data_IF_799546271813
#
_entry.id   IF_799546271813
#
_cell.length_a   1.000
_cell.length_b   1.000
_cell.length_c   1.000
_cell.angle_alpha   90.00
_cell.angle_beta   90.00
_cell.angle_gamma   90.00
#
_symmetry.space_group_name_H-M   'P 1'
#
loop_
_entity.id
_entity.type
_entity.pdbx_description
1 polymer ?
#
# COMPACT_ATOMS: atom_id res chain seq x y z
N UNK A 1 14.87 -12.19 -21.71
CA UNK A 1 14.44 -12.90 -20.04
C UNK A 1 14.59 -12.25 -18.61
N UNK A 2 15.92 -11.65 -18.35
CA UNK A 2 15.77 -11.28 -17.48
C UNK A 2 14.66 -9.97 -16.79
N UNK A 3 14.34 -9.53 -17.47
CA UNK A 3 12.93 -8.45 -17.53
C UNK A 3 11.48 -9.39 -16.90
N UNK A 4 11.83 -10.54 -17.89
CA UNK A 4 10.63 -11.52 -17.42
C UNK A 4 10.55 -12.13 -16.07
N UNK A 5 11.71 -12.40 -15.76
CA UNK A 5 11.70 -13.23 -14.27
C UNK A 5 11.59 -11.67 -13.41
N UNK A 6 11.97 -10.42 -13.67
CA UNK A 6 11.72 -9.30 -12.99
C UNK A 6 10.36 -9.15 -12.52
N UNK A 7 9.34 -9.44 -13.52
CA UNK A 7 8.18 -9.22 -13.75
C UNK A 7 7.07 -10.10 -13.44
N UNK A 8 7.67 -11.72 -13.46
CA UNK A 8 6.99 -12.59 -12.28
C UNK A 8 7.30 -12.52 -11.24
N UNK A 9 8.40 -11.90 -10.86
CA UNK A 9 8.64 -11.70 -8.98
C UNK A 9 7.55 -10.61 -8.69
N UNK A 10 7.52 -9.52 -9.70
CA UNK A 10 6.86 -8.22 -8.97
C UNK A 10 5.58 -8.47 -9.03
N UNK A 11 4.90 -9.46 -10.23
CA UNK A 11 3.22 -9.53 -9.90
C UNK A 11 3.50 -10.94 -8.78
N UNK A 12 3.87 -11.62 -8.32
CA UNK A 12 3.95 -12.27 -7.19
C UNK A 12 4.08 -11.62 -5.80
N UNK A 13 4.94 -10.70 -5.42
CA UNK A 13 4.97 -10.03 -4.73
C UNK A 13 4.07 -9.12 -4.51
N UNK A 14 3.84 -8.01 -5.56
CA UNK A 14 2.69 -7.07 -5.84
C UNK A 14 1.64 -7.72 -6.15
N UNK A 15 0.73 -8.37 -5.47
CA UNK A 15 -0.73 -9.21 -5.49
C UNK A 15 -1.40 -8.05 -5.76
N UNK A 16 -2.60 -7.76 -6.53
CA UNK A 16 -3.82 -7.35 -7.11
C UNK A 16 -4.78 -8.17 -7.30
N UNK A 17 -5.62 -8.31 -6.31
CA UNK A 17 -6.67 -9.38 -6.03
C UNK A 17 -7.90 -9.13 -6.92
N UNK A 18 -8.68 -7.86 -7.75
CA UNK A 18 -8.99 -7.25 -8.26
C UNK A 18 -8.29 -5.98 -9.23
N UNK A 19 -8.70 -6.07 -10.35
CA UNK A 19 -8.48 -5.46 -11.46
C UNK A 19 -8.49 -3.66 -10.97
N UNK A 20 -9.23 -3.23 -10.50
CA UNK A 20 -9.78 -1.77 -10.41
C UNK A 20 -10.47 -1.82 -8.89
N UNK A 21 -10.06 -0.67 -8.68
CA UNK A 21 -11.34 0.06 -7.55
C UNK A 21 -12.33 0.07 -7.43
N UNK A 22 -13.28 -0.69 -7.77
CA UNK A 22 -14.72 -0.66 -8.45
C UNK A 22 -15.62 -1.49 -7.75
N UNK A 23 -16.55 -0.97 -6.94
CA UNK A 23 -17.74 -1.97 -6.21
C UNK A 23 -17.97 -3.32 -7.13
N UNK A 24 -18.31 -3.02 -8.51
CA UNK A 24 -18.30 -4.18 -9.35
C UNK A 24 -17.97 -4.99 -9.50
N UNK A 25 -16.39 -4.87 -9.25
CA UNK A 25 -15.21 -5.91 -8.74
C UNK A 25 -15.42 -6.70 -7.76
N UNK A 26 -15.52 -6.12 -6.52
CA UNK A 26 -15.81 -6.49 -5.23
C UNK A 26 -17.11 -7.67 -5.48
N UNK A 27 -18.03 -6.74 -6.14
CA UNK A 27 -19.36 -8.08 -6.45
C UNK A 27 -18.99 -9.09 -7.04
N UNK A 28 -18.30 -9.08 -8.24
CA UNK A 28 -18.17 -10.31 -9.10
C UNK A 28 -17.06 -10.99 -8.44
N UNK A 29 -17.01 -11.14 -7.51
CA UNK A 29 -15.06 -11.60 -7.00
C UNK A 29 -15.59 -12.15 -6.12
N UNK A 30 -16.37 -11.54 -4.80
CA UNK A 30 -16.60 -11.49 -3.28
C UNK A 30 -17.54 -11.37 -2.71
N UNK A 31 -19.19 -10.96 -3.97
CA UNK A 31 -20.21 -11.24 -3.56
C UNK A 31 -20.81 -9.91 -2.36
N UNK A 32 -20.05 -8.93 -2.49
CA UNK A 32 -19.92 -7.85 -1.50
C UNK A 32 -19.73 -6.27 -2.28
N UNK A 33 -20.63 -5.55 -1.57
CA UNK A 33 -20.68 -4.18 -2.68
C UNK A 33 -19.74 -3.17 -2.26
N UNK A 34 -18.95 -2.80 -1.18
CA UNK A 34 -18.58 -2.72 0.02
C UNK A 34 -17.35 -3.57 0.54
N UNK A 35 -15.98 -3.25 0.85
CA UNK A 35 -15.26 -3.52 1.84
C UNK A 35 -15.71 -3.07 3.43
N UNK A 36 -15.51 -3.91 4.59
CA UNK A 36 -15.82 -3.19 5.69
C UNK A 36 -14.43 -1.82 5.77
N UNK A 37 -13.11 -2.07 5.40
CA UNK A 37 -12.34 -1.54 5.74
C UNK A 37 -11.79 -1.47 4.36
N UNK A 38 -10.80 -0.57 3.80
CA UNK A 38 -9.68 -0.35 3.05
C UNK A 38 -8.53 0.56 4.13
N UNK A 39 -7.09 0.12 3.85
CA UNK A 39 -6.12 0.37 4.68
C UNK A 39 -4.90 1.21 3.58
N UNK A 40 -4.11 2.01 4.03
CA UNK A 40 -2.98 2.20 3.39
C UNK A 40 -1.94 2.07 4.19
N UNK A 41 -1.22 1.07 4.17
CA UNK A 41 0.27 1.02 4.98
C UNK A 41 1.43 2.03 3.94
N UNK A 42 1.76 2.82 5.20
CA UNK A 42 2.87 3.73 5.09
C UNK A 42 3.99 3.35 3.97
N UNK A 43 5.01 4.04 3.49
CA UNK A 43 5.85 3.72 2.59
C UNK A 43 6.32 5.15 1.85
N UNK A 44 7.70 4.91 0.97
CA UNK A 44 7.88 5.95 0.26
C UNK A 44 7.43 6.05 -1.26
N UNK A 45 6.26 5.28 -1.71
CA UNK A 45 5.69 5.63 -3.01
C UNK A 45 4.36 6.05 -2.71
N UNK A 46 4.36 7.72 -3.26
CA UNK A 46 3.25 8.42 -3.36
C UNK A 46 2.02 7.92 -3.96
N UNK A 47 2.26 7.07 -4.51
CA UNK A 47 0.87 6.60 -5.85
C UNK A 47 0.00 6.00 -4.81
N UNK A 48 0.47 4.93 -3.84
CA UNK A 48 -0.46 4.75 -2.87
C UNK A 48 -1.96 6.12 -2.39
N UNK A 49 -0.96 6.78 -2.10
CA UNK A 49 -2.44 7.89 -2.38
C UNK A 49 -2.98 8.49 -3.19
N UNK A 50 -2.98 8.23 -3.97
CA UNK A 50 -3.55 8.52 -5.45
C UNK A 50 -4.89 7.19 -5.32
N UNK A 51 -4.28 5.95 -5.03
CA UNK A 51 -4.95 4.99 -5.12
C UNK A 51 -6.00 4.93 -3.88
N UNK A 52 -5.37 5.79 -2.85
CA UNK A 52 -6.60 5.83 -1.64
C UNK A 52 -7.94 6.88 -1.86
N UNK A 53 -7.49 7.74 -2.60
CA UNK A 53 -8.35 8.76 -3.38
C UNK A 53 -9.02 8.26 -4.25
N UNK A 54 -9.25 7.49 -5.09
CA UNK A 54 -9.88 6.49 -5.92
C UNK A 54 -10.77 5.60 -5.38
N UNK A 55 -9.99 4.71 -4.28
CA UNK A 55 -10.94 4.12 -3.21
C UNK A 55 -12.36 4.58 -2.50
N UNK A 56 -11.87 6.17 -2.05
CA UNK A 56 -12.61 7.24 -1.81
C UNK A 56 -13.51 7.62 -1.93
N UNK A 57 -13.41 8.12 -3.83
CA UNK A 57 -14.16 8.60 -4.76
C UNK A 57 -15.64 7.53 -4.92
N UNK A 58 -14.96 6.19 -5.40
CA UNK A 58 -15.55 4.70 -6.00
C UNK A 58 -16.65 4.38 -4.33
N UNK A 59 -16.24 5.39 -3.43
CA UNK A 59 -16.88 4.24 -2.29
C UNK A 59 -16.89 2.56 -1.87
N UNK A 60 -15.61 2.63 -2.34
CA UNK A 60 -15.32 0.83 -2.47
C UNK A 60 -15.20 0.26 -0.81
N UNK A 61 -15.11 1.26 -0.04
CA UNK A 61 -14.84 0.84 1.41
C UNK A 61 -15.62 1.40 2.59
N UNK A 62 -16.33 0.95 3.51
CA UNK A 62 -16.84 1.50 4.67
C UNK A 62 -16.20 2.49 5.26
N UNK A 63 -14.92 2.16 5.72
CA UNK A 63 -13.96 2.90 6.35
C UNK A 63 -12.96 2.72 5.62
N UNK A 64 -11.48 4.28 5.61
CA UNK A 64 -10.56 3.96 5.58
C UNK A 64 -9.60 4.93 6.07
N UNK A 65 -8.68 3.72 6.39
CA UNK A 65 -7.53 3.97 7.14
C UNK A 65 -5.72 3.95 7.02
N UNK A 66 -5.39 4.77 7.09
CA UNK A 66 -3.55 5.27 6.76
C UNK A 66 -2.67 4.80 7.95
N UNK A 67 -2.32 3.73 7.72
CA UNK A 67 -1.27 3.51 9.05
C UNK A 67 0.51 3.80 8.40
N UNK A 68 0.86 4.53 9.25
CA UNK A 68 2.46 4.64 9.25
C UNK A 68 2.68 5.66 10.21
N UNK A 69 3.69 5.34 10.96
CA UNK A 69 4.49 6.26 11.76
C UNK A 69 5.65 6.56 11.62
N UNK A 70 7.09 6.70 12.18
CA UNK A 70 8.25 7.50 11.89
C UNK A 70 9.04 6.02 11.80
N UNK A 71 9.57 5.23 10.53
CA UNK A 71 10.34 4.49 10.11
C UNK A 71 11.25 4.42 9.11
N UNK A 72 12.22 3.63 8.95
CA UNK A 72 13.59 4.00 7.72
C UNK A 72 12.87 4.85 6.20
N UNK A 73 12.01 4.32 5.78
CA UNK A 73 11.19 5.05 4.03
C UNK A 73 10.86 6.55 5.18
N UNK A 74 10.88 6.88 6.04
CA UNK A 74 10.39 8.24 6.69
C UNK A 74 10.63 9.40 6.01
N UNK A 75 11.97 9.73 5.91
CA UNK A 75 12.78 10.39 5.18
C UNK A 75 12.72 10.87 3.93
N UNK A 76 12.77 9.50 3.17
CA UNK A 76 12.55 9.49 1.73
C UNK A 76 11.74 9.82 1.32
N UNK A 77 10.11 9.27 1.86
CA UNK A 77 8.72 9.86 2.07
C UNK A 77 8.69 11.53 2.34
N UNK A 78 9.12 11.63 3.16
CA UNK A 78 9.57 13.85 3.51
C UNK A 78 10.28 14.03 2.16
N UNK A 79 10.97 14.28 1.69
CA UNK A 79 11.88 14.52 0.62
C UNK A 79 11.19 13.99 -0.73
N UNK A 80 10.92 13.39 -1.08
CA UNK A 80 9.26 12.86 -2.22
C UNK A 80 8.16 14.44 -2.07
N UNK A 81 7.35 13.45 -0.97
CA UNK A 81 6.13 14.95 -0.53
C UNK A 81 6.54 16.13 -0.68
N UNK A 82 7.68 16.42 -0.84
CA UNK A 82 8.08 18.46 -0.38
C UNK A 82 7.86 18.68 -1.94
N UNK A 83 7.73 17.89 -3.17
CA UNK A 83 7.92 18.42 -4.56
C UNK A 83 6.12 18.48 -4.48
N UNK A 84 5.63 18.04 -3.80
CA UNK A 84 3.87 17.35 -4.04
C UNK A 84 2.91 18.38 -3.48
N UNK A 85 3.57 18.65 -1.76
CA UNK A 85 2.86 19.51 -0.85
C UNK A 85 3.54 20.63 -0.50
N UNK A 86 3.33 21.44 -1.71
CA UNK A 86 3.64 22.92 -1.75
C UNK A 86 3.22 23.57 -0.63
N UNK A 87 3.80 24.36 0.55
CA UNK A 87 3.70 25.13 1.84
C UNK A 87 3.02 23.77 2.51
N UNK A 88 3.34 22.84 2.37
CA UNK A 88 3.24 21.81 4.10
C UNK A 88 4.75 21.45 4.53
N UNK A 89 4.82 21.99 5.76
CA UNK A 89 5.91 21.36 6.27
C UNK A 89 6.22 20.10 6.61
N UNK A 90 6.49 18.77 5.83
CA UNK A 90 6.39 17.40 6.18
C UNK A 90 7.22 17.01 7.21
N UNK A 91 8.64 17.69 7.56
CA UNK A 91 9.54 17.67 8.27
C UNK A 91 8.88 16.29 9.73
N UNK A 92 8.17 16.67 10.41
CA UNK A 92 7.85 16.64 11.81
C UNK A 92 7.08 15.45 11.49
N UNK A 93 5.80 15.01 10.23
CA UNK A 93 4.77 14.45 10.34
C UNK A 93 5.53 12.68 10.27
N UNK A 94 4.43 11.83 10.97
CA UNK A 94 4.63 10.49 10.39
C UNK A 94 4.17 10.15 9.02
N UNK A 95 4.17 8.89 8.65
CA UNK A 95 4.10 8.29 7.25
C UNK A 95 2.48 8.82 7.10
N UNK A 96 1.64 8.12 7.65
CA UNK A 96 -0.09 8.34 7.86
C UNK A 96 -0.40 9.94 7.94
N UNK A 97 -0.21 10.75 8.38
CA UNK A 97 0.08 12.33 8.55
C UNK A 97 0.17 12.90 7.13
N UNK A 98 1.54 12.50 6.64
CA UNK A 98 1.97 12.89 5.37
C UNK A 98 1.07 12.23 4.17
N UNK A 99 0.11 11.14 4.39
CA UNK A 99 -0.57 10.41 2.85
C UNK A 99 -1.99 11.44 3.09
N UNK A 100 -2.34 11.65 4.71
CA UNK A 100 -3.86 12.47 4.75
C UNK A 100 -3.65 13.52 4.13
N UNK A 101 -1.89 14.69 4.84
CA UNK A 101 -2.35 15.47 4.07
C UNK A 101 -2.35 15.88 2.46
N UNK A 102 -1.34 14.87 1.92
CA UNK A 102 -1.93 14.37 0.65
C UNK A 102 -2.89 14.33 -0.08
N UNK A 103 -3.46 13.78 0.71
CA UNK A 103 -5.01 13.36 0.32
C UNK A 103 -5.96 14.95 0.48
N UNK A 104 -5.71 15.71 1.16
CA UNK A 104 -6.38 16.54 1.68
C UNK A 104 -5.69 18.21 0.59
N UNK A 105 -4.83 17.62 0.36
CA UNK A 105 -3.94 19.03 -0.39
C UNK A 105 -4.83 19.00 -1.75
N UNK A 106 -4.63 17.63 -2.46
CA UNK A 106 -4.57 17.28 -4.29
C UNK A 106 -6.03 16.63 -3.90
N UNK A 107 -6.73 16.47 -3.41
CA UNK A 107 -8.20 15.64 -3.83
C UNK A 107 -9.39 16.49 -2.42
N UNK A 108 -8.61 16.89 -1.70
CA UNK A 108 -9.85 17.36 -0.76
C UNK A 108 -10.67 16.33 -0.24
N UNK A 109 -9.83 15.26 -0.21
CA UNK A 109 -10.31 14.08 1.00
C UNK A 109 -9.51 13.97 1.83
N UNK A 110 -10.17 13.12 2.69
CA UNK A 110 -9.20 12.37 4.23
C UNK A 110 -9.49 10.86 4.31
N UNK A 111 -8.82 10.45 5.12
CA UNK A 111 -8.90 9.56 6.12
C UNK A 111 -9.98 9.10 7.04
N UNK A 112 -10.55 8.23 7.84
CA UNK A 112 -11.23 8.33 8.60
C UNK A 112 -10.41 8.16 9.98
N UNK A 113 -9.41 7.10 10.07
CA UNK A 113 -8.40 7.23 10.94
C UNK A 113 -6.99 6.69 10.63
N UNK A 114 -5.92 7.36 11.54
CA UNK A 114 -4.66 7.18 11.33
C UNK A 114 -4.05 6.61 12.17
N UNK A 115 -3.22 5.67 12.15
CA UNK A 115 -2.76 5.05 13.10
C UNK A 115 -0.75 5.80 12.61
N UNK A 116 -0.53 6.43 13.91
CA UNK A 116 0.97 6.81 13.71
C UNK A 116 2.34 6.70 14.82
N UNK A 117 2.14 5.38 15.14
CA UNK A 117 2.71 4.97 16.33
C UNK A 117 3.92 3.79 15.69
N UNK A 118 3.28 2.86 14.62
CA UNK A 118 4.32 1.92 13.76
C UNK A 118 5.32 2.69 13.46
N UNK A 119 6.34 1.51 13.53
CA UNK A 119 7.89 1.40 13.00
C UNK A 119 8.57 0.34 12.29
N UNK A 120 7.38 -0.34 11.81
CA UNK A 120 7.84 -2.02 11.28
C UNK A 120 6.61 -2.49 10.49
N UNK A 121 6.93 -3.53 9.80
CA UNK A 121 5.33 -3.71 9.04
C UNK A 121 4.84 -4.98 9.99
N UNK A 122 5.28 -5.26 11.61
CA UNK A 122 4.66 -5.96 12.33
C UNK A 122 3.76 -5.34 13.22
N UNK A 123 4.54 -4.05 13.71
CA UNK A 123 3.94 -3.08 13.91
C UNK A 123 2.29 -2.42 13.31
N UNK A 124 2.97 -2.26 12.11
CA UNK A 124 1.71 -1.88 10.88
C UNK A 124 0.36 -2.41 11.19
N UNK A 125 0.44 -3.90 11.37
CA UNK A 125 -0.61 -5.03 11.68
C UNK A 125 -1.04 -4.81 13.15
N UNK A 126 -0.25 -4.86 13.91
CA UNK A 126 -0.78 -5.07 15.12
C UNK A 126 -1.79 -3.63 15.66
N UNK A 127 -1.02 -2.62 15.46
CA UNK A 127 -1.85 -0.95 15.94
C UNK A 127 -2.88 -1.08 14.75
N UNK A 128 -3.11 -1.01 13.80
CA UNK A 128 -4.29 -1.00 12.98
C UNK A 128 -5.63 -2.06 13.35
N UNK A 129 -4.92 -3.38 14.05
CA UNK A 129 -5.86 -3.97 14.32
C UNK A 129 -6.40 -3.27 15.99
N UNK A 130 -5.50 -2.77 16.60
CA UNK A 130 -5.56 -2.20 17.88
C UNK A 130 -6.75 -1.09 17.84
N UNK A 131 -5.91 0.21 16.51
CA UNK A 131 -6.87 0.92 16.27
C UNK A 131 -8.36 1.05 15.74
N UNK A 132 -8.78 -0.39 14.87
CA UNK A 132 -9.81 -0.82 14.64
C UNK A 132 -10.93 -1.29 15.57
N UNK A 133 -10.50 -2.35 16.82
CA UNK A 133 -10.75 -2.58 17.81
C UNK A 133 -11.49 -0.87 19.03
N UNK A 134 -10.27 -0.12 18.94
CA UNK A 134 -10.45 1.07 19.75
C UNK A 134 -11.54 1.98 19.39
N UNK A 135 -12.14 1.84 18.17
CA UNK A 135 -13.13 2.34 17.13
C UNK A 135 -14.02 1.74 17.15
N UNK A 136 -14.31 0.49 17.75
CA UNK A 136 -15.20 -0.34 17.53
C UNK A 136 -15.92 -0.79 16.06
N UNK A 137 -14.84 -0.84 15.29
CA UNK A 137 -14.84 -1.24 13.69
C UNK A 137 -14.53 -2.41 14.01
N UNK A 138 -16.05 -3.45 13.89
CA UNK A 138 -15.82 -4.82 13.41
C UNK A 138 -15.95 -4.98 11.85
N UNK A 139 -14.90 -6.16 11.17
CA UNK A 139 -15.05 -6.04 9.67
C UNK A 139 -14.94 -8.01 9.45
N UNK A 140 -15.46 -7.92 8.09
CA UNK A 140 -15.82 -9.44 7.48
C UNK A 140 -14.42 -9.05 6.36
N UNK A 141 -14.31 -8.07 6.06
CA UNK A 141 -13.75 -7.68 4.28
C UNK A 141 -12.97 -6.88 4.92
N UNK A 142 -11.52 -6.95 4.34
CA UNK A 142 -10.49 -5.84 4.02
C UNK A 142 -9.80 -5.62 3.38
N UNK A 143 -9.79 -4.56 2.47
CA UNK A 143 -8.43 -4.22 0.75
C UNK A 143 -7.20 -3.67 2.08
N UNK A 144 -6.52 -4.61 1.66
CA UNK A 144 -4.89 -3.70 2.05
C UNK A 144 -3.92 -3.09 0.79
N UNK A 145 -3.59 -2.39 0.92
CA UNK A 145 -2.61 -1.72 0.32
C UNK A 145 -1.33 -1.06 0.95
N UNK A 146 -0.06 -2.04 -0.53
CA UNK A 146 1.15 -1.72 0.25
C UNK A 146 2.22 -1.53 -0.51
N UNK A 147 3.53 -0.98 -0.78
CA UNK A 147 4.21 -1.35 -1.46
C UNK A 147 4.62 -2.40 -2.28
N UNK A 148 4.16 -2.74 -3.77
CA UNK A 148 4.20 -4.28 -4.13
C UNK A 148 5.02 -5.09 -3.50
N UNK A 149 6.63 -4.48 -3.54
CA UNK A 149 7.51 -5.28 -2.99
C UNK A 149 7.48 -6.15 -1.75
N UNK A 150 5.98 -5.48 -0.82
CA UNK A 150 6.19 -5.50 0.43
C UNK A 150 4.20 -6.49 0.61
N UNK A 151 3.54 -6.20 -0.14
CA UNK A 151 1.76 -6.40 -0.35
C UNK A 151 1.94 -8.23 -0.01
N UNK A 152 2.66 -9.11 -0.38
CA UNK A 152 2.10 -10.46 -0.07
C UNK A 152 2.36 -10.36 1.32
N UNK A 153 3.70 -10.41 1.97
CA UNK A 153 3.99 -9.96 3.44
C UNK A 153 3.13 -9.76 4.39
N UNK A 154 2.48 -8.59 4.27
CA UNK A 154 1.39 -7.69 4.66
C UNK A 154 0.28 -9.14 4.50
N UNK A 155 -0.42 -9.41 3.95
CA UNK A 155 -1.55 -10.42 4.07
C UNK A 155 -0.70 -11.44 4.53
N UNK A 156 0.48 -11.79 4.47
CA UNK A 156 0.44 -13.29 5.59
C UNK A 156 0.71 -13.02 7.16
N UNK A 157 1.13 -11.72 7.02
CA UNK A 157 1.03 -10.76 8.41
C UNK A 157 -0.36 -11.13 9.00
N UNK A 158 -1.43 -10.24 8.29
CA UNK A 158 -2.17 -10.29 8.80
C UNK A 158 -3.29 -10.80 8.87
N UNK A 159 -3.15 -12.51 8.01
CA UNK A 159 -3.37 -13.42 8.36
C UNK A 159 -3.16 -14.42 9.87
N UNK A 160 -2.32 -13.87 10.02
CA UNK A 160 -1.97 -14.60 11.29
C UNK A 160 -2.84 -14.28 12.33
N UNK A 161 -3.66 -13.10 12.45
CA UNK A 161 -4.02 -12.10 13.58
C UNK A 161 -5.55 -12.40 13.39
N UNK A 162 -6.32 -12.70 12.22
CA UNK A 162 -7.47 -12.39 11.65
C UNK A 162 -8.37 -13.70 11.39
N UNK A 163 -9.40 -14.41 11.30
CA UNK A 163 -10.15 -15.14 11.40
C UNK A 163 -10.01 -16.07 9.49
N UNK A 164 -10.06 -16.72 8.99
CA UNK A 164 -9.85 -17.29 7.69
C UNK A 164 -11.46 -16.66 7.06
N UNK A 165 -12.09 -16.79 7.86
CA UNK A 165 -13.29 -16.28 6.79
C UNK A 165 -13.69 -14.79 6.95
N UNK A 166 -12.26 -13.86 7.34
CA UNK A 166 -12.13 -12.57 6.94
C UNK A 166 -11.72 -12.74 5.27
N UNK A 167 -12.47 -12.16 4.65
CA UNK A 167 -11.48 -11.78 3.01
C UNK A 167 -10.69 -10.84 3.36
N UNK A 168 -9.41 -11.10 2.73
CA UNK A 168 -7.86 -9.93 2.78
C UNK A 168 -7.91 -9.74 1.57
N UNK A 169 -8.45 -9.09 1.07
CA UNK A 169 -8.36 -7.88 -0.71
C UNK A 169 -6.79 -7.29 -0.64
N UNK A 170 -6.10 -8.08 -1.65
CA UNK A 170 -5.14 -7.60 -1.92
C UNK A 170 -4.79 -6.30 -3.00
N UNK A 171 -4.48 -5.18 -3.08
CA UNK A 171 -4.22 -4.27 -3.91
C UNK A 171 -2.99 -3.58 -3.71
N UNK A 172 -1.81 -3.86 -4.56
CA UNK A 172 -0.42 -3.47 -4.21
C UNK A 172 -0.58 -2.11 -4.80
N UNK A 173 -0.22 -0.97 -4.38
CA UNK A 173 0.22 0.45 -4.74
C UNK A 173 0.27 0.54 -6.22
N UNK A 174 1.32 -0.01 -6.96
CA UNK A 174 1.95 -0.42 -7.88
C UNK A 174 1.75 -1.34 -8.73
N UNK A 175 1.77 -1.56 -10.27
CA UNK A 175 2.15 -2.32 -10.87
C UNK A 175 3.32 -2.15 -11.59
N UNK A 176 4.11 -2.56 -11.66
CA UNK A 176 5.84 -2.26 -11.70
C UNK A 176 5.94 -3.01 -13.05
N UNK A 177 6.04 -2.71 -14.64
CA UNK A 177 6.47 -3.64 -15.35
C UNK A 177 7.78 -3.21 -16.43
N UNK A 178 8.36 -4.03 -16.00
CA UNK A 178 10.15 -4.06 -16.46
C UNK A 178 9.86 -4.48 -17.82
N UNK A 179 10.87 -3.66 -18.29
CA UNK A 179 11.27 -3.51 -20.07
C UNK A 179 12.41 -3.74 -20.15
N UNK A 180 13.25 -4.19 -21.68
CA UNK A 180 14.45 -4.06 -21.89
C UNK A 180 14.26 -3.10 -23.39
N UNK A 181 14.90 -1.45 -22.44
CA UNK A 181 15.07 -0.51 -23.42
C UNK A 181 16.20 0.00 -23.81
N UNK A 182 17.03 0.01 -24.73
CA UNK A 182 18.33 0.41 -25.47
C UNK A 182 19.35 -0.41 -24.44
N UNK A 183 19.32 -1.60 -24.20
CA UNK A 183 20.02 -2.61 -23.32
C UNK A 183 19.83 -2.86 -21.87
N UNK A 184 19.53 -1.58 -21.54
CA UNK A 184 19.10 -1.43 -20.00
C UNK A 184 17.51 -2.29 -19.18
N UNK A 185 17.35 -2.36 -18.03
CA UNK A 185 16.61 -2.44 -17.65
C UNK A 185 15.81 -1.02 -17.51
N UNK A 186 14.40 -0.82 -18.08
CA UNK A 186 13.78 0.16 -17.39
C UNK A 186 12.30 0.10 -17.15
N UNK A 187 11.38 0.34 -16.69
CA UNK A 187 10.46 0.84 -15.97
C UNK A 187 9.16 1.22 -17.85
N UNK A 188 8.38 0.67 -18.01
CA UNK A 188 7.83 0.72 -19.38
C UNK A 188 6.71 2.12 -19.16
N UNK A 189 6.22 2.05 -17.61
CA UNK A 189 5.43 3.66 -17.39
C UNK A 189 5.95 4.14 -16.27
N UNK A 190 6.25 5.31 -16.13
CA UNK A 190 6.18 6.20 -14.79
C UNK A 190 5.22 6.21 -13.62
N UNK A 191 5.92 5.62 -12.59
CA UNK A 191 5.11 5.31 -11.21
C UNK A 191 5.61 6.68 -10.30
N UNK A 192 4.36 7.38 -10.16
CA UNK A 192 4.80 8.31 -8.69
C UNK A 192 5.53 8.30 -7.57
N UNK A 193 6.85 8.50 -7.24
CA UNK A 193 7.59 8.26 -6.19
C UNK A 193 8.18 6.47 -6.36
N UNK A 194 8.26 5.98 -7.47
CA UNK A 194 9.02 5.06 -7.40
C UNK A 194 10.79 4.87 -7.32
N UNK A 195 11.05 3.62 -6.78
CA UNK A 195 12.22 3.37 -6.19
C UNK A 195 12.92 3.27 -7.78
N UNK A 196 14.65 3.75 -8.00
CA UNK A 196 15.39 3.17 -9.13
C UNK A 196 15.25 1.88 -9.61
N UNK A 197 15.75 1.18 -10.69
CA UNK A 197 15.49 0.08 -10.96
C UNK A 197 16.32 -0.76 -10.38
N UNK A 198 17.25 -0.93 -9.66
CA UNK A 198 18.13 -1.30 -9.42
C UNK A 198 17.80 -1.74 -7.52
N UNK A 199 17.29 -0.38 -7.08
CA UNK A 199 16.66 -0.38 -5.79
C UNK A 199 15.51 -1.39 -5.88
N UNK A 200 13.96 -1.06 -7.05
CA UNK A 200 13.71 -2.06 -6.78
C UNK A 200 13.61 -3.87 -6.90
N UNK A 201 14.49 -4.06 -8.14
CA UNK A 201 15.12 -5.03 -7.89
C UNK A 201 15.62 -6.13 -6.55
N UNK A 202 16.69 -4.82 -5.62
CA UNK A 202 17.08 -5.83 -4.50
C UNK A 202 15.66 -6.04 -3.85
N UNK A 203 14.66 -4.84 -3.33
CA UNK A 203 13.50 -5.09 -2.86
C UNK A 203 13.00 -6.67 -3.24
N UNK A 204 12.74 -6.58 -4.58
CA UNK A 204 12.30 -8.10 -4.89
C UNK A 204 13.05 -8.87 -4.34
N UNK A 205 13.76 -9.36 -4.60
CA UNK A 205 14.95 -10.28 -3.98
C UNK A 205 15.34 -10.24 -3.08
N UNK A 206 15.11 -9.54 -1.73
CA UNK A 206 15.07 -9.52 -0.06
C UNK A 206 14.06 -10.07 0.33
N UNK A 207 12.67 -9.85 -0.27
CA UNK A 207 11.08 -10.55 -0.11
C UNK A 207 11.47 -11.72 -0.05
N UNK A 208 12.07 -12.66 -1.41
CA UNK A 208 12.18 -13.70 -1.21
C UNK A 208 12.84 -14.55 -0.64
N UNK A 209 14.53 -13.73 -0.41
CA UNK A 209 15.09 -14.88 0.82
C UNK A 209 14.59 -14.90 1.77
N UNK A 210 13.78 -13.89 2.57
CA UNK A 210 13.44 -13.90 3.84
C UNK A 210 12.14 -14.84 4.08
N UNK A 211 11.98 -15.42 2.86
CA UNK A 211 10.93 -16.64 2.86
C UNK A 211 11.36 -17.90 2.60
N UNK A 212 12.61 -18.11 2.45
CA UNK A 212 13.07 -19.41 2.13
C UNK A 212 13.68 -19.83 3.51
N UNK A 213 13.91 -18.99 3.84
CA UNK A 213 14.87 -18.85 5.49
C UNK A 213 14.21 -19.47 6.70
N UNK A 214 12.76 -19.17 6.53
CA UNK A 214 11.40 -19.96 7.51
C UNK A 214 10.82 -20.83 7.32
#
# INVERSE_FOLDING_TARGET
KTAEYINVLGRFCGKRDIPSLRKEELEKKYGIEQADVMVLFGGSIICGGDLLAEGIKNNIAKKYVIVGGAGHTTETLRKKMHSQLLNVDTSKLTEAEIFDEYLKYKYNLKADLLECHSTNCGNNITYLLELLKENNIEFNSIIIMQDATMQHRMKAGLRKYVSSDVKIINFATYDAKVILKDGELAYENDILGMWDINHYITLLMRSEERRVGK
#
